data_IF_106602167302
#
_entry.id   IF_106602167302
#
_cell.length_a   1.000
_cell.length_b   1.000
_cell.length_c   1.000
_cell.angle_alpha   90.00
_cell.angle_beta   90.00
_cell.angle_gamma   90.00
#
_symmetry.space_group_name_H-M   'P 1'
#
loop_
_entity.id
_entity.type
_entity.pdbx_description
1 polymer ?
#
# COMPACT_ATOMS: atom_id res chain seq x y z
N UNK A 1 70.10 68.91 -11.96
CA UNK A 1 69.68 69.10 -13.71
C UNK A 1 69.39 67.93 -14.15
N UNK A 2 68.46 68.18 -14.81
CA UNK A 2 68.00 67.25 -16.33
C UNK A 2 66.98 65.56 -15.78
N UNK A 3 65.67 65.49 -16.21
CA UNK A 3 65.28 64.42 -16.06
C UNK A 3 65.98 63.22 -17.31
N UNK A 4 65.63 62.09 -17.22
CA UNK A 4 65.29 61.38 -18.57
C UNK A 4 64.10 60.14 -17.90
N UNK A 5 62.92 59.67 -18.23
CA UNK A 5 61.86 58.61 -17.76
C UNK A 5 62.48 57.52 -18.48
N UNK A 6 62.57 56.36 -18.68
CA UNK A 6 62.01 55.36 -19.37
C UNK A 6 60.91 54.09 -18.26
N UNK A 7 60.23 53.88 -18.57
CA UNK A 7 59.44 52.92 -18.68
C UNK A 7 59.17 51.44 -17.59
N UNK A 8 58.11 51.56 -16.30
CA UNK A 8 57.84 50.63 -15.80
C UNK A 8 57.24 49.10 -16.70
N UNK A 9 57.78 48.04 -16.53
CA UNK A 9 57.34 46.91 -17.18
C UNK A 9 56.01 46.29 -15.96
N UNK A 10 55.22 46.42 -16.26
CA UNK A 10 53.81 45.76 -15.75
C UNK A 10 53.71 44.37 -16.34
N UNK A 11 54.44 43.18 -14.96
CA UNK A 11 53.75 41.94 -15.25
C UNK A 11 52.69 41.60 -15.73
N UNK A 12 52.25 41.24 -16.60
CA UNK A 12 50.53 40.59 -16.54
C UNK A 12 51.10 39.34 -15.93
N UNK A 13 50.71 38.64 -14.33
CA UNK A 13 50.99 37.78 -13.41
C UNK A 13 49.61 36.93 -14.61
N UNK A 14 49.97 35.95 -15.39
CA UNK A 14 48.90 34.72 -15.58
C UNK A 14 47.91 34.19 -14.32
N UNK A 15 46.68 34.49 -14.78
CA UNK A 15 45.78 33.32 -14.03
C UNK A 15 46.52 31.76 -14.22
N UNK A 16 46.59 31.43 -14.02
CA UNK A 16 47.28 29.69 -13.58
C UNK A 16 45.81 29.24 -14.07
N UNK A 17 45.96 28.64 -14.97
CA UNK A 17 44.78 27.46 -15.41
C UNK A 17 44.91 26.65 -14.37
N UNK A 18 44.07 25.98 -13.83
CA UNK A 18 44.22 25.01 -12.81
C UNK A 18 42.88 23.80 -13.59
N UNK A 19 43.12 22.96 -14.02
CA UNK A 19 42.38 22.27 -15.23
C UNK A 19 41.24 21.14 -14.11
N UNK A 20 42.38 20.90 -12.78
CA UNK A 20 41.07 20.53 -12.24
C UNK A 20 39.95 21.38 -11.11
N UNK A 21 40.49 22.37 -11.02
CA UNK A 21 39.32 23.47 -10.46
C UNK A 21 38.29 23.67 -11.95
N UNK A 22 38.71 23.77 -12.92
CA UNK A 22 37.56 23.68 -14.00
C UNK A 22 36.79 22.69 -14.59
N UNK A 23 37.73 21.35 -14.44
CA UNK A 23 36.93 20.13 -14.45
C UNK A 23 35.85 19.79 -13.40
N UNK A 24 36.09 20.54 -11.96
CA UNK A 24 35.44 20.47 -10.55
C UNK A 24 34.18 21.18 -11.37
N UNK A 25 34.64 22.69 -11.95
CA UNK A 25 33.33 23.32 -12.39
C UNK A 25 32.32 22.78 -13.39
N UNK A 26 32.74 22.09 -14.21
CA UNK A 26 32.17 21.37 -15.29
C UNK A 26 31.34 20.51 -14.59
N UNK A 27 31.41 19.47 -13.73
CA UNK A 27 31.10 18.36 -12.75
C UNK A 27 30.11 19.39 -12.49
N UNK A 28 30.36 20.18 -11.66
CA UNK A 28 29.30 20.83 -10.99
C UNK A 28 27.83 21.82 -11.75
N UNK A 29 28.53 21.91 -12.80
CA UNK A 29 27.49 22.42 -14.07
C UNK A 29 26.57 21.20 -14.75
N UNK A 30 27.71 20.48 -14.45
CA UNK A 30 26.61 18.74 -15.25
C UNK A 30 25.47 18.71 -14.61
N UNK A 31 24.09 19.19 -15.70
CA UNK A 31 23.03 18.25 -15.22
C UNK A 31 23.25 17.27 -14.36
N UNK A 32 23.60 16.07 -14.54
CA UNK A 32 23.70 14.69 -14.18
C UNK A 32 24.39 15.12 -12.18
N UNK A 33 25.23 15.75 -12.61
CA UNK A 33 25.47 16.17 -10.85
C UNK A 33 24.70 17.53 -9.80
N UNK A 34 23.86 18.61 -10.75
CA UNK A 34 22.60 18.93 -10.53
C UNK A 34 21.84 18.15 -10.01
N UNK A 35 21.54 16.94 -10.82
CA UNK A 35 20.46 16.22 -10.71
C UNK A 35 20.45 15.29 -9.45
N UNK A 36 19.99 15.94 -8.16
CA UNK A 36 19.86 15.17 -6.65
C UNK A 36 19.20 13.90 -6.94
N UNK A 37 18.52 13.44 -8.51
CA UNK A 37 17.86 12.02 -8.27
C UNK A 37 19.01 11.03 -8.80
N UNK A 38 20.19 11.27 -9.60
CA UNK A 38 21.55 10.68 -9.88
C UNK A 38 21.69 9.66 -8.49
N UNK A 39 22.11 10.79 -7.74
CA UNK A 39 22.59 10.45 -6.52
C UNK A 39 21.52 9.91 -5.23
N UNK A 40 20.40 10.25 -5.08
CA UNK A 40 19.54 9.93 -4.75
C UNK A 40 19.19 8.46 -4.76
N UNK A 41 19.25 7.65 -6.22
CA UNK A 41 19.12 6.34 -7.01
C UNK A 41 20.41 5.46 -6.52
N UNK A 42 21.38 6.17 -6.86
CA UNK A 42 22.66 5.61 -6.43
C UNK A 42 22.80 5.39 -4.91
N UNK A 43 22.38 6.49 -3.80
CA UNK A 43 22.05 5.82 -2.28
C UNK A 43 20.96 4.84 -2.15
N UNK A 44 20.09 4.79 -2.77
CA UNK A 44 19.04 3.74 -2.17
C UNK A 44 19.27 2.47 -2.97
N UNK A 45 20.26 2.63 -4.34
CA UNK A 45 20.76 1.66 -4.69
C UNK A 45 21.69 0.77 -3.71
N UNK A 46 22.31 1.59 -2.95
CA UNK A 46 23.31 1.47 -2.09
C UNK A 46 22.92 1.14 -0.93
N UNK A 47 21.95 1.49 -0.15
CA UNK A 47 21.38 0.97 0.98
C UNK A 47 20.78 -0.37 1.56
N UNK A 48 20.03 -0.78 -0.13
CA UNK A 48 19.73 -2.13 -0.19
C UNK A 48 20.65 -3.33 0.15
N UNK A 49 22.25 -2.46 -0.25
CA UNK A 49 23.07 -3.67 -0.13
C UNK A 49 23.80 -4.01 1.18
N UNK A 50 23.10 -2.82 2.01
CA UNK A 50 24.07 -2.95 3.25
C UNK A 50 23.04 -3.51 4.60
N UNK A 51 21.38 -3.48 4.18
CA UNK A 51 20.88 -3.75 5.18
C UNK A 51 19.89 -5.17 5.26
N UNK A 52 20.78 -6.21 6.26
CA UNK A 52 21.11 -7.50 6.46
C UNK A 52 19.87 -8.28 7.65
N UNK A 53 19.35 -7.07 8.56
CA UNK A 53 18.97 -7.63 9.71
C UNK A 53 17.42 -6.78 9.65
N UNK A 54 16.46 -7.14 9.46
CA UNK A 54 14.84 -6.13 9.76
C UNK A 54 14.80 -5.49 10.84
N UNK A 55 15.33 -5.76 11.68
CA UNK A 55 15.25 -4.28 12.58
C UNK A 55 16.27 -3.04 12.59
N UNK A 56 16.97 -3.29 11.68
CA UNK A 56 18.39 -1.85 11.25
C UNK A 56 17.16 -1.24 10.14
N UNK A 57 16.01 -1.45 10.01
CA UNK A 57 15.58 -0.99 8.37
C UNK A 57 14.40 0.17 9.27
N UNK A 58 14.67 0.98 9.28
CA UNK A 58 14.19 2.51 9.95
C UNK A 58 12.69 2.77 9.22
N UNK A 59 12.31 3.00 8.01
CA UNK A 59 11.19 2.89 7.66
C UNK A 59 10.72 2.22 6.62
N UNK A 60 9.24 1.66 6.31
CA UNK A 60 9.23 1.31 5.26
C UNK A 60 9.67 1.25 3.76
N UNK A 61 10.19 2.29 3.19
CA UNK A 61 11.03 2.75 2.29
C UNK A 61 12.14 2.22 1.92
N UNK A 62 12.68 2.06 3.39
CA UNK A 62 14.30 1.07 3.00
C UNK A 62 13.78 -0.14 2.96
N UNK A 63 12.36 -0.68 3.18
CA UNK A 63 12.20 -1.98 2.72
C UNK A 63 11.59 -2.22 1.44
N UNK A 64 11.38 -0.92 0.92
CA UNK A 64 11.06 -1.31 -0.41
C UNK A 64 12.22 -1.73 -1.25
N UNK A 65 13.59 -0.41 -0.54
CA UNK A 65 14.58 -0.73 -1.44
C UNK A 65 15.54 -2.58 -1.47
N UNK A 66 14.93 -2.92 -0.26
CA UNK A 66 15.72 -4.51 0.04
C UNK A 66 14.62 -5.22 -0.76
N UNK A 67 13.15 -4.90 -0.19
CA UNK A 67 12.81 -5.97 -1.28
C UNK A 67 13.36 -6.19 -3.05
N UNK A 68 13.24 -4.60 -3.30
CA UNK A 68 13.52 -4.51 -4.83
C UNK A 68 14.91 -5.46 -5.57
N UNK A 69 15.86 -5.23 -4.72
CA UNK A 69 16.70 -5.95 -4.97
C UNK A 69 16.98 -7.97 -4.61
N UNK A 70 15.61 -7.77 -3.58
CA UNK A 70 15.24 -9.38 -3.45
C UNK A 70 14.52 -10.32 -4.33
N UNK A 71 13.58 -9.46 -4.62
CA UNK A 71 12.65 -9.99 -5.17
C UNK A 71 12.69 -10.05 -7.11
N UNK A 72 12.21 -11.13 -7.65
CA UNK A 72 12.26 -11.27 -9.17
C UNK A 72 11.72 -9.65 -9.94
N UNK A 73 12.45 -9.11 -10.76
CA UNK A 73 12.51 -8.15 -11.53
C UNK A 73 10.75 -8.25 -11.88
N UNK A 74 10.24 -9.48 -12.54
CA UNK A 74 8.89 -10.07 -13.14
C UNK A 74 7.92 -9.68 -12.13
N UNK A 75 8.32 -9.80 -11.04
CA UNK A 75 7.58 -10.02 -9.90
C UNK A 75 7.50 -8.86 -9.05
N UNK A 76 8.78 -8.22 -8.92
CA UNK A 76 8.67 -6.61 -8.49
C UNK A 76 7.82 -5.45 -9.46
N UNK A 77 8.07 -5.44 -10.74
CA UNK A 77 7.00 -5.22 -11.64
C UNK A 77 5.62 -5.16 -11.67
N UNK A 78 5.29 -6.68 -11.24
CA UNK A 78 3.44 -6.82 -10.66
C UNK A 78 3.10 -6.26 -9.20
N UNK A 79 4.03 -6.29 -8.62
CA UNK A 79 4.05 -5.52 -6.96
C UNK A 79 3.74 -4.01 -7.18
N UNK A 80 4.61 -3.08 -8.38
CA UNK A 80 5.40 -2.13 -7.63
C UNK A 80 3.84 -1.21 -9.02
N UNK A 81 3.58 -1.59 -9.99
CA UNK A 81 3.02 -0.84 -11.01
C UNK A 81 1.52 -0.51 -10.61
N UNK A 82 1.01 0.56 -10.78
CA UNK A 82 -0.43 1.08 -11.39
C UNK A 82 -0.56 0.49 -13.10
N UNK A 83 -1.49 1.59 -13.08
CA UNK A 83 -2.13 1.30 -14.20
C UNK A 83 -1.87 2.47 -15.24
N UNK A 84 -1.55 2.08 -16.50
CA UNK A 84 -1.69 3.32 -17.76
C UNK A 84 -0.13 3.71 -17.12
N UNK A 85 -0.26 4.97 -17.12
CA UNK A 85 1.05 5.68 -16.85
C UNK A 85 1.42 5.97 -15.23
N UNK A 86 0.55 5.10 -14.24
CA UNK A 86 1.04 5.42 -12.98
C UNK A 86 0.33 6.48 -12.25
N UNK A 87 -0.74 7.32 -12.63
CA UNK A 87 -0.23 8.41 -12.79
C UNK A 87 -1.65 8.07 -10.81
N UNK A 88 -2.73 7.48 -10.80
CA UNK A 88 -3.36 7.07 -9.85
C UNK A 88 -2.30 6.45 -8.67
N UNK A 89 -1.29 5.87 -9.48
CA UNK A 89 -1.02 5.46 -7.87
C UNK A 89 0.20 6.22 -7.71
N UNK A 90 0.84 7.49 -8.03
CA UNK A 90 1.13 8.69 -7.48
C UNK A 90 0.39 9.36 -6.72
N UNK A 91 -0.85 10.13 -7.66
CA UNK A 91 -2.31 10.42 -6.83
C UNK A 91 -2.19 10.03 -4.92
N UNK A 92 -2.45 8.33 -5.01
CA UNK A 92 -2.27 8.11 -3.93
C UNK A 92 -1.40 8.32 -2.54
N UNK A 93 -0.14 8.49 -3.34
CA UNK A 93 0.85 9.08 -2.18
C UNK A 93 0.42 10.43 -2.19
N UNK A 94 0.21 11.40 -2.85
CA UNK A 94 0.45 12.66 -3.12
C UNK A 94 -0.89 13.35 -2.51
N UNK A 95 -1.94 12.03 -2.38
CA UNK A 95 -2.97 13.23 -1.75
C UNK A 95 -3.00 13.39 0.02
N UNK A 96 -2.60 12.70 0.38
CA UNK A 96 -2.00 12.72 2.03
C UNK A 96 -1.74 14.30 1.97
N UNK A 97 -1.09 14.86 1.14
CA UNK A 97 -0.72 16.32 1.48
C UNK A 97 -1.68 17.16 1.50
N UNK A 98 -3.08 17.28 0.77
CA UNK A 98 -3.94 17.65 1.07
C UNK A 98 -4.48 17.95 2.50
N UNK A 99 -4.36 16.77 3.35
CA UNK A 99 -4.98 16.43 4.40
C UNK A 99 -3.36 17.44 5.36
N UNK A 100 -3.97 18.08 6.60
CA UNK A 100 -3.01 18.67 7.46
C UNK A 100 -3.12 17.91 9.16
N UNK A 101 -2.48 17.34 9.99
CA UNK A 101 -2.57 16.72 11.45
C UNK A 101 -2.70 18.59 11.97
N UNK A 102 -3.73 18.41 13.29
CA UNK A 102 -3.85 19.66 14.27
C UNK A 102 -3.36 19.20 15.28
N UNK A 103 -2.40 19.04 15.90
CA UNK A 103 -2.50 18.70 16.98
C UNK A 103 -2.90 19.27 18.43
N UNK A 104 -3.40 18.09 19.39
CA UNK A 104 -3.49 18.70 20.47
C UNK A 104 -2.39 17.94 21.83
N UNK A 105 -2.80 19.26 22.62
CA UNK A 105 -1.67 19.16 23.97
C UNK A 105 -1.93 19.02 25.06
N UNK A 106 -1.42 18.84 26.35
CA UNK A 106 -2.26 18.97 27.51
C UNK A 106 -3.40 17.59 27.89
N UNK A 107 -2.87 16.67 27.33
CA UNK A 107 -4.07 15.33 27.47
C UNK A 107 -2.93 14.34 27.70
N UNK A 108 -3.63 13.52 29.09
CA UNK A 108 -3.04 12.40 29.21
C UNK A 108 -2.68 11.67 28.43
N UNK A 109 -1.94 10.97 27.92
CA UNK A 109 -1.56 10.13 27.00
C UNK A 109 -0.66 9.04 27.58
N UNK A 110 -0.48 8.52 28.65
CA UNK A 110 0.77 7.90 29.33
C UNK A 110 0.09 6.56 28.94
N UNK A 111 -0.82 6.00 28.82
CA UNK A 111 -1.54 4.88 28.38
C UNK A 111 -2.67 4.26 27.12
N UNK A 112 -1.43 4.93 25.91
CA UNK A 112 -2.31 4.79 24.70
C UNK A 112 -2.69 3.46 24.36
N UNK A 113 -3.83 3.11 23.70
CA UNK A 113 -3.95 2.15 23.02
C UNK A 113 -4.69 2.51 21.72
N UNK A 114 -4.20 1.01 20.91
CA UNK A 114 -4.61 0.94 19.45
C UNK A 114 -5.50 0.05 19.20
N UNK A 115 -5.90 -0.54 20.42
CA UNK A 115 -7.19 -1.83 19.60
C UNK A 115 -8.05 -1.21 19.16
N UNK A 116 -8.83 -1.71 18.38
CA UNK A 116 -10.24 -1.76 17.56
C UNK A 116 -10.95 -2.95 17.28
N UNK A 117 -12.31 -2.83 17.33
CA UNK A 117 -13.37 -4.28 16.95
C UNK A 117 -13.70 -3.64 15.55
N UNK A 118 -13.58 -4.26 14.43
CA UNK A 118 -14.67 -4.32 13.04
C UNK A 118 -15.37 -5.01 12.84
N UNK A 119 -16.72 -5.86 13.12
CA UNK A 119 -17.32 -6.37 11.99
C UNK A 119 -16.97 -7.75 13.12
N UNK A 120 -16.39 -7.73 14.40
CA UNK A 120 -16.30 -8.81 15.08
C UNK A 120 -14.04 -9.01 14.81
N UNK A 121 -13.70 -8.28 13.79
CA UNK A 121 -12.23 -8.63 13.65
C UNK A 121 -11.82 -7.91 14.57
N UNK A 122 -11.50 -8.57 16.05
CA UNK A 122 -10.28 -7.62 16.95
C UNK A 122 -9.07 -7.84 16.85
N UNK A 123 -8.61 -6.61 16.57
CA UNK A 123 -7.02 -6.61 16.52
C UNK A 123 -6.53 -5.16 17.60
N UNK A 124 -5.30 -5.72 17.92
CA UNK A 124 -3.85 -4.89 18.48
C UNK A 124 -4.01 -3.30 17.48
N UNK A 125 -4.18 -2.98 16.99
CA UNK A 125 -4.21 -1.94 15.52
C UNK A 125 -5.28 -2.17 14.77
N UNK A 126 -5.31 -0.58 14.10
CA UNK A 126 -6.20 -0.04 13.21
C UNK A 126 -5.28 -0.15 11.86
N UNK A 127 -4.36 -1.04 11.85
CA UNK A 127 -4.05 -1.17 10.57
C UNK A 127 -4.41 -2.75 10.03
N UNK A 128 -5.05 -2.95 9.27
CA UNK A 128 -5.22 -4.25 8.56
C UNK A 128 -4.24 -4.53 7.87
N UNK A 129 -3.98 -5.83 7.37
CA UNK A 129 -3.68 -6.32 6.22
C UNK A 129 -4.39 -6.13 4.75
N UNK A 130 -4.41 -5.93 3.90
CA UNK A 130 -4.30 -5.80 2.82
C UNK A 130 -4.74 -7.41 2.04
N UNK A 131 -5.51 -7.84 1.36
CA UNK A 131 -5.65 -8.59 0.42
C UNK A 131 -4.70 -8.70 -0.92
N UNK A 132 -3.48 -8.97 -0.95
CA UNK A 132 -2.53 -9.29 -1.82
C UNK A 132 -2.78 -10.79 -2.38
N UNK A 133 -2.83 -11.00 -3.30
CA UNK A 133 -2.25 -12.14 -4.67
C UNK A 133 -1.14 -12.55 -4.62
N UNK A 134 -1.02 -14.25 -4.42
CA UNK A 134 0.18 -14.40 -4.98
C UNK A 134 1.79 -14.17 -4.18
N UNK A 135 1.20 -14.42 -3.28
CA UNK A 135 2.48 -14.23 -2.28
C UNK A 135 3.32 -15.10 -2.54
N UNK A 136 3.66 -16.16 -3.17
CA UNK A 136 4.48 -17.12 -3.39
C UNK A 136 5.69 -16.52 -4.26
N UNK A 137 5.09 -15.19 -5.62
CA UNK A 137 5.67 -14.66 -6.06
C UNK A 137 6.73 -13.90 -5.20
N UNK A 138 6.91 -13.68 -4.16
CA UNK A 138 7.51 -12.62 -3.67
C UNK A 138 8.51 -12.93 -2.72
N UNK A 139 8.08 -14.22 -2.14
CA UNK A 139 8.93 -15.18 -0.80
C UNK A 139 8.31 -16.45 -1.27
N UNK A 140 9.25 -17.45 -0.69
CA UNK A 140 8.76 -19.03 -0.65
C UNK A 140 8.06 -18.99 0.99
N UNK A 141 7.67 -18.25 1.76
CA UNK A 141 6.75 -18.14 2.98
C UNK A 141 5.57 -18.19 2.69
N UNK A 142 5.58 -17.20 1.13
CA UNK A 142 3.73 -16.88 0.88
C UNK A 142 2.84 -16.33 1.77
N UNK A 143 1.60 -16.59 1.93
CA UNK A 143 0.60 -16.07 2.26
C UNK A 143 0.90 -16.50 4.13
N UNK A 144 1.60 -17.74 4.46
CA UNK A 144 1.82 -17.93 6.09
C UNK A 144 2.66 -17.72 6.20
N UNK A 145 4.01 -16.90 5.72
CA UNK A 145 4.22 -16.02 6.63
C UNK A 145 3.89 -14.99 6.92
N UNK A 146 2.83 -13.90 6.25
CA UNK A 146 1.96 -13.46 6.33
C UNK A 146 1.17 -13.52 7.52
N UNK A 147 0.70 -15.01 7.58
CA UNK A 147 -0.05 -15.43 8.44
C UNK A 147 -0.05 -15.30 9.70
N UNK A 148 1.36 -16.02 10.35
CA UNK A 148 2.31 -15.96 11.27
C UNK A 148 2.98 -14.41 11.75
N UNK A 149 2.93 -13.88 10.75
CA UNK A 149 3.31 -12.32 11.26
C UNK A 149 2.22 -11.42 11.96
N UNK A 150 0.95 -11.88 11.22
CA UNK A 150 -0.43 -11.45 11.72
C UNK A 150 -0.83 -11.94 13.01
N UNK A 151 -0.38 -13.07 13.05
CA UNK A 151 -0.77 -13.67 14.73
C UNK A 151 0.32 -12.77 15.98
N UNK A 152 1.65 -12.96 15.31
CA UNK A 152 2.72 -12.52 16.04
C UNK A 152 2.20 -11.02 17.17
N UNK A 153 1.56 -10.56 16.19
CA UNK A 153 1.66 -8.89 16.06
C UNK A 153 -0.39 -8.67 16.34
N UNK A 154 -1.01 -9.74 16.28
CA UNK A 154 -2.22 -9.59 16.23
C UNK A 154 -3.54 -8.27 15.31
N UNK A 155 -2.35 -8.75 14.29
CA UNK A 155 -3.14 -7.36 13.22
C UNK A 155 -4.00 -8.45 12.47
N UNK A 156 -5.04 -7.68 12.00
CA UNK A 156 -6.27 -8.26 11.48
C UNK A 156 -5.57 -8.93 10.31
N UNK A 157 -5.86 -9.91 9.21
CA UNK A 157 -5.49 -10.34 8.12
C UNK A 157 -6.91 -10.41 7.26
N UNK A 158 -6.59 -10.07 5.77
CA UNK A 158 -7.39 -10.24 4.57
C UNK A 158 -6.76 -11.01 3.83
N UNK A 159 -7.45 -12.60 3.31
CA UNK A 159 -6.92 -13.30 2.44
C UNK A 159 -7.44 -13.02 1.07
N UNK A 160 -6.73 -13.23 -0.29
CA UNK A 160 -7.11 -12.74 -1.43
C UNK A 160 -8.06 -14.24 -2.07
N UNK A 161 -8.70 -14.25 -2.83
CA UNK A 161 -9.13 -15.49 -4.11
C UNK A 161 -7.81 -16.08 -4.82
N UNK A 162 -6.68 -14.69 -5.38
CA UNK A 162 -6.03 -15.38 -5.44
C UNK A 162 -4.35 -15.75 -4.96
N UNK A 163 -5.03 -16.32 -3.58
CA UNK A 163 -3.67 -16.96 -2.60
C UNK A 163 -2.94 -17.87 -3.23
N UNK A 164 -1.61 -18.10 -3.19
CA UNK A 164 -0.85 -18.88 -3.44
C UNK A 164 -1.10 -20.71 -2.53
N UNK A 165 -1.31 -19.69 -1.07
CA UNK A 165 -2.01 -20.71 0.15
C UNK A 165 -2.84 -21.57 -0.15
N UNK A 166 -3.36 -22.40 0.34
CA UNK A 166 -4.60 -22.68 0.61
C UNK A 166 -5.38 -22.19 1.69
N UNK A 167 -6.44 -21.17 2.01
CA UNK A 167 -7.51 -20.97 2.65
C UNK A 167 -7.12 -21.38 4.53
N UNK A 168 -7.64 -22.63 4.39
CA UNK A 168 -7.46 -23.88 5.42
C UNK A 168 -6.04 -23.36 6.42
N UNK A 169 -4.78 -23.60 6.04
CA UNK A 169 -3.39 -23.75 6.06
C UNK A 169 -3.41 -21.77 6.46
N UNK A 170 -3.63 -20.97 5.96
CA UNK A 170 -3.87 -19.85 6.38
C UNK A 170 -4.46 -19.29 7.51
N UNK A 171 -5.89 -19.80 7.69
CA UNK A 171 -6.52 -19.56 9.17
C UNK A 171 -5.71 -19.99 10.13
N UNK A 172 -4.87 -21.62 9.95
CA UNK A 172 -3.93 -22.22 11.06
C UNK A 172 -3.34 -21.31 11.18
N UNK A 173 -2.38 -21.25 10.81
CA UNK A 173 -1.05 -20.56 10.68
C UNK A 173 -1.38 -18.74 11.45
N UNK A 174 -2.51 -18.06 11.08
CA UNK A 174 -3.18 -17.00 11.58
C UNK A 174 -3.48 -17.06 13.20
N UNK A 175 -4.19 -18.40 13.43
CA UNK A 175 -4.23 -18.49 14.47
C UNK A 175 -5.55 -18.03 15.27
N UNK A 176 -6.28 -17.56 14.03
CA UNK A 176 -7.87 -16.74 14.33
C UNK A 176 -8.59 -16.15 13.25
N UNK A 177 -9.53 -15.23 13.32
CA UNK A 177 -10.57 -15.30 11.83
C UNK A 177 -9.78 -14.39 11.24
N UNK A 178 -10.17 -14.65 9.77
CA UNK A 178 -9.31 -13.65 8.98
C UNK A 178 -10.90 -13.14 7.72
N UNK A 179 -10.99 -12.04 7.33
CA UNK A 179 -11.86 -12.17 6.17
C UNK A 179 -11.05 -12.35 4.74
N UNK A 180 -11.93 -12.86 4.03
CA UNK A 180 -12.13 -13.42 2.66
C UNK A 180 -12.21 -12.65 1.04
N UNK A 181 -11.15 -12.23 0.57
CA UNK A 181 -11.37 -11.22 -0.37
C UNK A 181 -11.93 -12.20 -1.48
N UNK A 182 -13.18 -11.64 -2.25
CA UNK A 182 -13.31 -12.02 -3.24
C UNK A 182 -13.61 -11.79 -4.74
N UNK A 183 -12.82 -12.19 -5.38
CA UNK A 183 -13.03 -11.84 -7.02
C UNK A 183 -14.10 -13.23 -7.47
N UNK A 184 -15.44 -12.77 -7.74
CA UNK A 184 -16.31 -13.15 -8.59
C UNK A 184 -15.88 -14.18 -9.62
N UNK A 185 -15.92 -14.99 -9.58
CA UNK A 185 -16.18 -15.97 -11.11
C UNK A 185 -17.14 -15.80 -11.97
N UNK A 186 -16.76 -15.66 -13.31
CA UNK A 186 -17.95 -16.06 -14.40
C UNK A 186 -18.72 -16.96 -14.54
N UNK A 187 -18.53 -18.03 -13.33
CA UNK A 187 -19.31 -19.48 -12.91
C UNK A 187 -19.67 -19.29 -10.99
N UNK A 188 -21.33 -18.62 -11.28
CA UNK A 188 -21.74 -18.48 -10.00
C UNK A 188 -21.67 -19.63 -9.25
N UNK A 189 -21.82 -20.82 -9.71
CA UNK A 189 -21.82 -22.13 -8.70
C UNK A 189 -19.94 -21.81 -7.94
N UNK A 190 -18.93 -21.54 -8.65
CA UNK A 190 -17.87 -21.42 -7.98
C UNK A 190 -17.39 -20.43 -7.42
N UNK A 191 -18.07 -18.76 -7.81
CA UNK A 191 -18.34 -18.45 -6.15
C UNK A 191 -18.92 -19.05 -4.97
N UNK A 192 -20.18 -19.28 -4.93
CA UNK A 192 -20.93 -19.77 -3.88
C UNK A 192 -19.87 -21.05 -3.32
N UNK A 193 -19.00 -22.40 -4.30
CA UNK A 193 -18.25 -22.95 -3.56
C UNK A 193 -16.83 -22.19 -2.64
N UNK A 194 -16.14 -21.29 -3.37
CA UNK A 194 -15.37 -20.01 -2.61
C UNK A 194 -15.88 -19.80 -1.53
N UNK A 195 -16.92 -18.95 -1.53
CA UNK A 195 -17.56 -18.17 -0.24
C UNK A 195 -18.24 -19.59 0.80
N UNK A 196 -18.39 -20.74 0.64
CA UNK A 196 -18.75 -21.61 1.59
C UNK A 196 -17.62 -22.06 2.03
N UNK A 197 -16.28 -22.82 1.31
CA UNK A 197 -15.17 -23.04 2.01
C UNK A 197 -14.34 -21.94 2.84
N UNK A 198 -14.57 -20.59 2.29
CA UNK A 198 -13.80 -19.61 3.05
C UNK A 198 -14.96 -19.45 4.49
N UNK A 199 -16.18 -19.43 4.24
CA UNK A 199 -16.81 -19.61 5.51
C UNK A 199 -16.64 -20.79 6.40
N UNK A 200 -16.17 -22.18 5.88
CA UNK A 200 -16.09 -23.35 6.29
C UNK A 200 -14.60 -23.15 7.47
N UNK A 201 -13.42 -22.54 6.42
CA UNK A 201 -12.17 -22.32 6.80
C UNK A 201 -11.91 -21.91 8.65
N UNK A 202 -13.32 -20.57 8.23
CA UNK A 202 -13.15 -19.52 9.42
C UNK A 202 -12.96 -18.43 9.17
N UNK A 203 -13.30 -17.65 8.04
CA UNK A 203 -13.75 -16.41 7.08
C UNK A 203 -14.98 -15.80 7.98
N UNK A 204 -15.02 -14.75 8.64
CA UNK A 204 -16.11 -14.19 9.44
C UNK A 204 -16.87 -13.10 8.35
N UNK A 205 -15.82 -12.66 7.47
CA UNK A 205 -16.73 -11.49 6.41
C UNK A 205 -16.05 -12.07 5.38
N UNK A 206 -16.67 -11.45 3.70
CA UNK A 206 -16.06 -11.56 2.45
C UNK A 206 -15.93 -9.90 2.15
N UNK A 207 -14.90 -9.58 1.65
CA UNK A 207 -14.80 -8.74 0.87
C UNK A 207 -14.86 -8.76 -0.98
N UNK A 208 -16.18 -8.14 -1.16
CA UNK A 208 -15.99 -8.49 -2.69
C UNK A 208 -15.66 -7.05 -3.09
N UNK A 209 -14.37 -7.59 -4.19
CA UNK A 209 -13.94 -6.56 -4.86
C UNK A 209 -14.37 -6.38 -6.71
N UNK A 210 -14.83 -5.05 -6.75
CA UNK A 210 -15.44 -4.93 -7.54
C UNK A 210 -14.94 -3.85 -8.59
N UNK A 211 -12.93 -3.33 -8.45
CA UNK A 211 -12.76 -2.07 -9.36
C UNK A 211 -11.94 -2.88 -10.59
N UNK A 212 -11.98 -4.28 -10.83
CA UNK A 212 -11.10 -4.65 -12.00
C UNK A 212 -12.64 -5.60 -12.83
N UNK A 213 -13.58 -4.79 -13.48
CA UNK A 213 -14.46 -5.52 -14.51
C UNK A 213 -13.64 -6.12 -15.99
N UNK A 214 -13.17 -5.06 -16.08
CA UNK A 214 -12.47 -5.51 -17.81
C UNK A 214 -10.90 -5.32 -17.85
N UNK A 215 -10.49 -5.90 -16.99
CA UNK A 215 -9.01 -6.57 -17.11
C UNK A 215 -7.88 -4.72 -16.71
N UNK A 216 -6.55 -4.88 -16.58
CA UNK A 216 -5.56 -4.06 -16.65
C UNK A 216 -4.86 -3.57 -17.92
N UNK A 217 -4.09 -2.09 -17.58
CA UNK A 217 -2.71 -1.95 -18.88
C UNK A 217 -2.43 -1.30 -17.96
N UNK A 218 -0.72 -2.44 -17.63
CA UNK A 218 0.13 -2.42 -16.71
C UNK A 218 1.58 -2.26 -17.66
N UNK A 219 1.90 -1.21 -17.67
CA UNK A 219 3.19 -0.70 -18.45
C UNK A 219 4.24 -0.95 -17.53
N UNK A 220 4.26 -0.95 -16.59
CA UNK A 220 5.21 -0.70 -15.27
C UNK A 220 5.51 -2.36 -15.38
N UNK A 221 4.81 -3.09 -14.97
CA UNK A 221 4.89 -4.51 -15.17
C UNK A 221 5.85 -4.98 -16.68
N UNK A 222 5.02 -4.89 -17.44
CA UNK A 222 5.57 -5.01 -18.78
C UNK A 222 6.89 -4.86 -18.95
N UNK A 223 7.79 -3.53 -18.53
CA UNK A 223 9.17 -3.04 -18.53
C UNK A 223 9.98 -4.12 -17.56
N UNK A 224 9.54 -4.11 -16.08
CA UNK A 224 10.20 -5.01 -15.42
C UNK A 224 10.06 -6.60 -16.10
N UNK A 225 9.24 -6.97 -16.77
CA UNK A 225 9.00 -8.61 -17.85
C UNK A 225 9.92 -9.00 -18.22
N UNK A 226 10.50 -7.47 -19.09
CA UNK A 226 11.95 -8.11 -19.93
C UNK A 226 12.86 -7.72 -19.77
N UNK A 227 13.07 -7.38 -18.54
CA UNK A 227 13.90 -7.26 -17.85
C UNK A 227 14.23 -8.62 -16.71
N UNK A 228 13.40 -9.16 -16.94
CA UNK A 228 13.22 -11.21 -16.06
C UNK A 228 14.30 -11.81 -17.12
N UNK A 229 15.33 -12.58 -16.85
CA UNK A 229 15.77 -13.42 -17.39
C UNK A 229 15.67 -14.59 -17.26
N UNK A 230 14.68 -15.06 -16.38
CA UNK A 230 14.05 -16.38 -15.78
C UNK A 230 12.73 -17.12 -17.44
N UNK A 231 12.85 -17.77 -17.64
CA UNK A 231 11.88 -18.52 -18.17
C UNK A 231 10.44 -18.68 -17.58
N UNK A 232 9.65 -17.52 -17.10
CA UNK A 232 8.04 -17.65 -16.55
C UNK A 232 7.59 -18.67 -17.12
N UNK A 233 7.63 -19.36 -18.09
CA UNK A 233 7.04 -21.12 -18.50
C UNK A 233 6.79 -22.00 -17.19
N UNK A 234 8.15 -21.84 -17.54
CA UNK A 234 8.79 -23.03 -15.67
C UNK A 234 7.97 -22.80 -14.59
N UNK A 235 7.69 -21.62 -14.38
CA UNK A 235 6.93 -21.51 -13.52
C UNK A 235 5.22 -21.53 -13.18
N UNK A 236 4.97 -21.12 -14.55
CA UNK A 236 3.16 -20.81 -14.88
C UNK A 236 2.58 -21.94 -15.54
N UNK A 237 2.99 -22.71 -16.29
CA UNK A 237 2.62 -23.97 -16.90
C UNK A 237 2.13 -25.20 -16.24
N UNK A 238 0.24 -25.04 -16.45
CA UNK A 238 -0.25 -26.38 -15.17
C UNK A 238 -0.29 -26.40 -13.92
N UNK A 239 0.00 -25.40 -13.36
CA UNK A 239 -0.05 -24.91 -12.16
C UNK A 239 -1.62 -24.48 -11.94
N UNK A 240 -2.51 -25.06 -11.07
CA UNK A 240 -3.61 -24.42 -10.34
C UNK A 240 -3.38 -24.22 -9.11
N UNK A 241 -3.47 -22.95 -8.36
CA UNK A 241 -3.32 -22.48 -7.21
C UNK A 241 -4.28 -23.21 -6.51
N UNK A 242 -3.89 -23.36 -4.53
CA UNK A 242 -4.19 -24.42 -4.23
C UNK A 242 -5.70 -23.61 -3.25
N UNK A 243 -5.54 -22.20 -3.55
CA UNK A 243 -6.56 -22.06 -3.22
C UNK A 243 -7.76 -22.41 -3.97
N UNK A 244 -7.73 -22.68 -5.57
CA UNK A 244 -8.75 -23.29 -6.12
C UNK A 244 -8.97 -24.77 -5.98
N UNK A 245 -8.13 -25.41 -4.92
CA UNK A 245 -8.47 -26.93 -5.57
C UNK A 245 -10.20 -27.27 -5.21
N UNK A 246 -10.12 -28.39 -6.03
CA UNK A 246 -12.08 -28.96 -6.11
C UNK A 246 -12.63 -28.30 -7.40
N UNK A 247 -11.81 -27.11 -8.06
CA UNK A 247 -12.76 -26.53 -8.95
C UNK A 247 -11.99 -26.54 -10.00
N UNK A 248 -12.30 -26.89 -11.33
CA UNK A 248 -11.87 -26.74 -12.47
C UNK A 248 -12.18 -25.07 -13.07
N UNK A 249 -10.58 -24.74 -13.60
CA UNK A 249 -10.70 -23.16 -13.62
C UNK A 249 -9.77 -23.02 -14.69
N UNK A 250 -10.27 -24.14 -15.79
CA UNK A 250 -9.97 -23.84 -16.93
C UNK A 250 -11.43 -23.37 -18.08
N UNK A 251 -10.78 -22.24 -18.42
CA UNK A 251 -11.70 -21.29 -19.11
C UNK A 251 -12.67 -20.12 -17.97
N UNK A 252 -12.34 -20.31 -16.78
CA UNK A 252 -13.01 -19.23 -15.82
C UNK A 252 -12.00 -18.73 -15.85
N UNK A 253 -12.96 -16.99 -15.70
CA UNK A 253 -12.72 -15.57 -15.38
C UNK A 253 -12.48 -15.62 -14.00
N UNK A 254 -11.60 -14.72 -13.61
CA UNK A 254 -12.12 -14.05 -12.10
C UNK A 254 -12.08 -12.71 -11.97
N UNK A 255 -12.78 -12.42 -12.66
CA UNK A 255 -13.73 -10.64 -13.01
C UNK A 255 -14.97 -11.41 -14.25
N UNK A 256 -16.24 -10.61 -13.21
CA UNK A 256 -17.47 -10.66 -14.18
C UNK A 256 -17.63 -9.18 -14.09
N UNK A 257 -17.45 -8.63 -15.48
CA UNK A 257 -18.45 -7.85 -15.72
C UNK A 257 -20.21 -7.80 -15.79
N UNK A 258 -20.73 -8.80 -15.59
CA UNK A 258 -22.04 -8.10 -15.80
C UNK A 258 -22.44 -7.97 -14.09
N UNK A 259 -21.65 -7.81 -12.89
CA UNK A 259 -22.12 -7.18 -11.90
C UNK A 259 -23.23 -6.12 -11.65
N UNK A 260 -24.43 -6.17 -11.25
CA UNK A 260 -25.18 -5.04 -10.61
C UNK A 260 -25.06 -5.12 -9.18
N UNK A 261 -25.52 -4.76 -8.21
CA UNK A 261 -25.81 -4.25 -6.10
C UNK A 261 -26.51 -5.17 -6.05
N UNK A 262 -27.41 -5.92 -7.00
CA UNK A 262 -28.12 -7.56 -6.60
C UNK A 262 -27.30 -8.77 -6.16
N UNK A 263 -25.71 -8.17 -6.48
CA UNK A 263 -25.28 -9.21 -6.19
C UNK A 263 -24.72 -9.67 -4.47
N UNK A 264 -24.52 -8.54 -3.91
CA UNK A 264 -24.97 -8.39 -2.25
C UNK A 264 -26.10 -9.03 -1.76
N UNK A 265 -27.31 -9.40 -2.28
CA UNK A 265 -28.37 -10.15 -1.83
C UNK A 265 -27.73 -11.32 -2.45
N UNK A 266 -27.56 -11.82 -3.49
CA UNK A 266 -27.03 -13.07 -3.86
C UNK A 266 -25.76 -13.67 -3.21
N UNK A 267 -24.80 -12.83 -2.59
CA UNK A 267 -23.87 -13.27 -1.87
C UNK A 267 -24.65 -13.82 -0.29
N UNK A 268 -25.53 -13.23 -0.26
CA UNK A 268 -25.72 -13.34 1.75
C UNK A 268 -27.12 -14.57 1.32
N UNK A 269 -27.66 -14.74 0.60
CA UNK A 269 -27.94 -16.19 0.39
C UNK A 269 -27.49 -17.16 0.35
N UNK A 270 -26.01 -17.15 0.38
CA UNK A 270 -25.76 -18.50 0.40
C UNK A 270 -24.12 -18.52 1.33
N UNK A 271 -23.91 -17.46 2.04
CA UNK A 271 -22.90 -17.29 3.20
C UNK A 271 -23.82 -16.60 4.47
N UNK A 272 -23.48 -16.93 5.62
CA UNK A 272 -23.42 -15.79 6.87
C UNK A 272 -22.38 -14.56 7.18
N UNK A 273 -21.57 -14.81 6.80
CA UNK A 273 -20.22 -14.33 7.11
C UNK A 273 -20.77 -12.11 6.18
N UNK A 274 -20.46 -11.56 6.82
CA UNK A 274 -20.02 -9.78 6.93
C UNK A 274 -20.00 -9.98 5.20
N UNK A 275 -20.81 -8.74 4.12
CA UNK A 275 -20.23 -8.54 3.22
C UNK A 275 -19.56 -7.14 3.06
N UNK A 276 -18.88 -6.98 2.88
CA UNK A 276 -18.15 -5.66 2.30
C UNK A 276 -18.19 -5.52 1.25
N UNK A 277 -17.94 -4.16 0.35
CA UNK A 277 -17.76 -4.16 -1.02
C UNK A 277 -16.46 -3.17 -0.87
N UNK A 278 -15.51 -3.74 -1.54
CA UNK A 278 -14.00 -3.54 -1.66
C UNK A 278 -14.14 -2.89 -3.79
N UNK A 279 -13.31 -1.41 -3.13
CA UNK A 279 -13.41 -0.51 -4.65
C UNK A 279 -14.22 0.09 -4.89
N UNK A 280 -14.62 0.80 -3.69
CA UNK A 280 -15.43 2.03 -3.59
C UNK A 280 -14.55 3.10 -3.56
N UNK A 281 -14.93 4.38 -4.75
CA UNK A 281 -14.21 5.41 -5.01
C UNK A 281 -15.19 6.72 -4.76
N UNK A 282 -16.70 6.50 -4.48
CA UNK A 282 -17.77 7.75 -4.91
C UNK A 282 -18.62 8.00 -4.08
N UNK A 283 -19.47 8.83 -3.39
CA UNK A 283 -20.44 8.91 -2.36
C UNK A 283 -21.27 8.06 -2.85
N UNK A 284 -21.87 8.12 -4.17
CA UNK A 284 -23.05 7.82 -4.52
C UNK A 284 -23.26 6.16 -4.37
N UNK A 285 -21.93 5.68 -4.96
CA UNK A 285 -21.41 3.86 -4.89
C UNK A 285 -21.68 3.33 -3.07
N UNK A 286 -21.13 4.70 -2.39
CA UNK A 286 -21.49 3.94 -1.26
C UNK A 286 -22.64 3.70 -0.76
N UNK A 287 -23.45 4.77 -1.16
CA UNK A 287 -25.04 4.75 -0.35
C UNK A 287 -25.42 3.54 -1.17
N UNK A 288 -25.42 3.62 -2.54
CA UNK A 288 -26.09 2.14 -3.06
C UNK A 288 -25.72 1.02 -2.50
N UNK A 289 -24.38 0.88 -2.02
CA UNK A 289 -23.91 -0.40 -1.46
C UNK A 289 -24.61 -0.67 0.03
N UNK A 290 -24.98 0.25 0.91
CA UNK A 290 -25.40 0.41 2.09
C UNK A 290 -27.11 0.03 1.92
N UNK A 291 -27.62 0.63 0.75
CA UNK A 291 -29.03 0.28 0.54
C UNK A 291 -29.45 -1.18 -0.17
N UNK A 292 -28.25 -1.68 -0.62
CA UNK A 292 -28.21 -2.90 -1.11
C UNK A 292 -27.70 -4.00 -0.02
N UNK A 293 -27.95 -3.62 1.15
CA UNK A 293 -27.25 -4.39 2.44
C UNK A 293 -25.86 -4.68 3.06
N UNK A 294 -24.62 -3.93 1.74
CA UNK A 294 -23.73 -4.44 2.58
C UNK A 294 -23.40 -3.88 3.68
N UNK A 295 -22.94 -4.85 4.60
CA UNK A 295 -22.39 -4.61 6.53
C UNK A 295 -20.91 -3.84 6.55
N UNK A 296 -20.27 -3.02 5.71
CA UNK A 296 -18.87 -2.58 5.49
C UNK A 296 -18.67 -1.79 3.73
N UNK A 297 -18.00 -0.92 4.04
CA UNK A 297 -17.43 -0.42 2.82
C UNK A 297 -16.29 -0.38 2.41
N UNK A 298 -15.23 -0.49 1.95
CA UNK A 298 -13.62 -0.54 1.80
C UNK A 298 -13.36 0.51 0.49
N UNK A 299 -13.34 1.43 0.95
CA UNK A 299 -12.45 3.09 0.05
C UNK A 299 -11.02 2.17 -0.66
N UNK A 300 -11.19 2.09 -2.00
CA UNK A 300 -9.94 1.68 -2.33
C UNK A 300 -9.99 1.80 -4.18
N UNK A 301 -8.85 2.45 -4.62
CA UNK A 301 -8.58 2.33 -6.38
C UNK A 301 -7.67 1.14 -6.44
N UNK A 302 -7.75 -0.32 -5.66
CA UNK A 302 -6.67 -1.16 -5.52
C UNK A 302 -4.93 -0.76 -5.70
N UNK A 303 -4.76 0.10 -4.92
CA UNK A 303 -3.61 1.01 -4.92
C UNK A 303 -3.06 1.90 -6.17
N UNK A 304 -3.35 2.16 -6.91
CA UNK A 304 -3.48 2.81 -8.02
C UNK A 304 -3.90 1.63 -9.34
N UNK A 305 -4.31 0.73 -9.05
CA UNK A 305 -4.29 -0.65 -10.20
C UNK A 305 -5.48 -0.67 -11.11
N UNK A 306 -6.74 0.21 -10.76
CA UNK A 306 -7.74 -0.04 -10.98
C UNK A 306 -8.15 0.79 -12.15
N UNK A 307 -8.62 2.21 -12.07
CA UNK A 307 -8.99 3.13 -13.09
C UNK A 307 -7.63 3.81 -13.11
N UNK A 308 -6.91 4.85 -14.09
CA UNK A 308 -6.35 5.97 -13.95
C UNK A 308 -7.16 7.14 -14.05
N UNK A 309 -7.68 7.87 -12.89
CA UNK A 309 -8.87 9.05 -12.25
C UNK A 309 -7.72 9.66 -11.98
N UNK A 310 -6.19 9.94 -11.69
CA UNK A 310 -5.60 11.05 -10.94
C UNK A 310 -5.88 11.34 -9.08
N UNK A 311 -6.70 10.50 -8.95
CA UNK A 311 -7.60 10.97 -7.76
C UNK A 311 -6.99 9.46 -6.76
N UNK A 312 -6.46 10.33 -5.46
CA UNK A 312 -6.34 9.67 -4.23
C UNK A 312 -7.26 9.05 -3.97
N UNK A 313 -7.12 8.07 -2.96
CA UNK A 313 -8.33 7.26 -2.37
C UNK A 313 -8.66 8.21 -1.15
N UNK A 314 -7.54 8.69 -0.18
CA UNK A 314 -7.91 9.39 0.45
C UNK A 314 -8.67 10.84 0.57
N UNK A 315 -8.57 11.18 -0.60
CA UNK A 315 -9.48 12.40 -1.13
C UNK A 315 -10.81 11.60 -1.57
N UNK A 316 -11.49 10.40 -1.62
CA UNK A 316 -12.24 9.88 -1.58
C UNK A 316 -13.18 9.40 -0.12
N UNK A 317 -12.37 9.41 0.51
CA UNK A 317 -13.02 9.27 2.03
C UNK A 317 -14.40 10.28 2.68
N UNK A 318 -13.76 11.65 2.00
CA UNK A 318 -14.66 12.63 2.72
C UNK A 318 -15.96 12.44 2.56
N UNK A 319 -16.04 12.40 0.94
CA UNK A 319 -17.32 12.04 0.59
C UNK A 319 -18.04 10.81 0.42
N UNK A 320 -17.62 9.77 0.63
CA UNK A 320 -17.71 8.35 1.12
C UNK A 320 -18.46 8.44 2.95
N UNK A 321 -17.50 9.23 3.57
CA UNK A 321 -18.38 9.17 5.08
C UNK A 321 -19.46 9.82 5.46
N UNK A 322 -19.34 11.06 4.48
CA UNK A 322 -20.58 11.27 4.25
C UNK A 322 -22.21 10.92 4.06
N UNK A 323 -21.56 9.80 3.04
CA UNK A 323 -23.07 8.83 2.04
C UNK A 323 -23.26 8.16 3.41
N UNK A 324 -22.04 7.22 3.84
CA UNK A 324 -22.34 6.20 4.37
C UNK A 324 -22.94 6.61 5.76
N UNK A 325 -22.71 7.88 5.95
CA UNK A 325 -23.76 8.53 7.47
C UNK A 325 -23.42 7.71 9.02
N UNK A 326 -22.09 6.61 8.90
CA UNK A 326 -22.64 6.36 10.02
C UNK A 326 -23.31 4.92 10.68
N UNK A 327 -23.61 4.60 9.12
CA UNK A 327 -24.53 3.40 8.82
C UNK A 327 -23.64 1.73 8.92
N UNK A 328 -22.55 1.57 8.40
CA UNK A 328 -21.83 0.94 8.52
C UNK A 328 -19.87 1.85 8.47
N UNK A 329 -19.39 0.69 8.95
CA UNK A 329 -17.78 1.09 9.58
C UNK A 329 -17.28 1.02 8.02
N UNK A 330 -15.45 1.84 7.95
CA UNK A 330 -15.29 2.19 6.24
C UNK A 330 -13.95 1.85 6.61
N UNK A 331 -13.48 0.85 5.74
CA UNK A 331 -12.31 0.48 5.90
C UNK A 331 -11.19 1.62 4.50
N UNK A 332 -10.27 2.03 4.31
CA UNK A 332 -9.74 2.50 3.63
C UNK A 332 -8.58 1.82 3.60
N UNK A 333 -7.94 2.09 2.29
CA UNK A 333 -6.59 1.61 1.57
C UNK A 333 -6.04 2.38 0.70
N UNK A 334 -4.90 2.07 -0.02
CA UNK A 334 -4.08 2.57 -1.24
C UNK A 334 -3.35 4.18 -1.16
N UNK A 335 -2.07 3.81 -0.80
CA UNK A 335 -0.95 4.69 -0.72
C UNK A 335 -0.41 5.43 0.60
N UNK A 336 -0.89 4.34 2.09
CA UNK A 336 -0.55 4.38 3.01
C UNK A 336 1.08 3.88 3.39
N UNK A 337 1.60 4.65 3.86
CA UNK A 337 3.58 4.40 4.36
C UNK A 337 3.89 5.11 5.34
N UNK A 338 2.91 5.61 6.29
CA UNK A 338 3.67 6.46 7.31
C UNK A 338 2.06 6.52 8.27
N UNK A 339 2.90 6.56 9.66
CA UNK A 339 1.48 6.68 10.96
C UNK A 339 0.86 7.53 10.95
N UNK A 340 1.35 9.01 10.32
CA UNK A 340 0.79 10.48 10.35
C UNK A 340 -0.31 9.96 8.84
N UNK A 341 -0.21 9.14 7.83
CA UNK A 341 -1.03 8.81 6.67
C UNK A 341 -2.41 8.07 7.06
N UNK A 342 -2.20 7.19 8.33
CA UNK A 342 -2.85 6.15 9.18
C UNK A 342 -3.89 7.22 9.79
N UNK A 343 -3.19 7.88 10.67
CA UNK A 343 -3.86 9.06 11.47
C UNK A 343 -5.03 9.77 10.89
N UNK A 344 -4.19 10.52 9.66
CA UNK A 344 -5.34 11.43 8.99
C UNK A 344 -6.82 10.35 8.80
N UNK A 345 -6.66 9.22 8.26
CA UNK A 345 -7.62 8.49 7.58
C UNK A 345 -8.57 8.40 9.26
N UNK A 346 -8.02 7.97 9.65
CA UNK A 346 -8.75 7.69 11.29
C UNK A 346 -10.00 8.79 11.77
N UNK A 347 -9.14 10.53 11.86
CA UNK A 347 -9.51 11.32 11.89
C UNK A 347 -10.21 11.70 11.09
N UNK A 348 -10.58 11.15 9.71
CA UNK A 348 -11.76 11.61 8.70
C UNK A 348 -12.85 10.82 8.69
N UNK A 349 -12.72 9.30 9.41
CA UNK A 349 -13.70 8.28 10.30
C UNK A 349 -13.77 7.01 9.60
N UNK A 350 -12.83 7.00 8.77
CA UNK A 350 -12.39 5.28 8.81
C UNK A 350 -12.11 4.29 9.74
N UNK A 351 -12.60 3.13 10.00
CA UNK A 351 -13.03 2.42 11.19
C UNK A 351 -11.82 1.70 11.32
N UNK A 352 -11.26 1.33 9.94
CA UNK A 352 -9.52 0.95 10.18
C UNK A 352 -9.00 1.20 8.62
N UNK A 353 -7.34 1.14 8.83
CA UNK A 353 -6.54 1.34 7.47
C UNK A 353 -6.13 0.29 7.04
N UNK A 354 -6.09 0.08 5.63
CA UNK A 354 -5.63 -1.49 5.01
C UNK A 354 -3.97 -1.04 4.44
N UNK A 355 -3.20 -1.99 4.80
CA UNK A 355 -1.60 -1.64 4.00
C UNK A 355 -1.77 -2.83 2.86
N UNK A 356 -1.12 -2.68 1.95
CA UNK A 356 -0.91 -3.61 0.81
C UNK A 356 1.07 -3.55 0.04
N UNK A 357 1.22 -2.90 -0.56
CA UNK A 357 2.71 -3.43 -1.18
C UNK A 357 3.72 -3.30 0.55
N UNK A 358 3.61 -2.37 1.56
CA UNK A 358 4.59 -2.13 2.69
C UNK A 358 4.49 -3.44 3.37
N UNK A 359 3.42 -4.47 3.37
CA UNK A 359 3.96 -5.57 3.93
C UNK A 359 4.69 -6.74 3.61
N UNK A 360 4.34 -6.71 1.61
CA UNK A 360 4.58 -7.74 1.09
C UNK A 360 6.66 -6.91 0.45
N UNK A 361 6.51 -5.88 0.53
CA UNK A 361 8.05 -5.28 0.67
C UNK A 361 8.42 -5.94 2.20
N UNK A 362 8.25 -6.10 2.99
CA UNK A 362 8.59 -7.25 4.51
C UNK A 362 8.70 -8.15 3.96
N UNK A 363 7.48 -8.99 3.23
CA UNK A 363 7.64 -10.06 3.09
C UNK A 363 8.61 -10.50 2.15
N UNK A 364 8.73 -9.93 0.76
CA UNK A 364 9.47 -10.10 -0.06
C UNK A 364 11.46 -9.81 0.52
N UNK A 365 11.39 -9.21 1.12
CA UNK A 365 12.77 -8.76 1.54
C UNK A 365 13.26 -9.82 2.79
N UNK A 366 12.35 -10.28 3.94
CA UNK A 366 13.16 -10.90 5.07
C UNK A 366 11.79 -12.00 5.44
N UNK A 367 10.85 -11.94 4.72
CA UNK A 367 10.15 -13.29 4.91
C UNK A 367 9.34 -12.72 6.46
N UNK A 368 8.53 -13.35 7.14
CA UNK A 368 7.55 -13.43 8.24
C UNK A 368 8.49 -12.06 9.37
N UNK A 369 10.06 -11.97 9.30
CA UNK A 369 10.26 -11.15 10.07
C UNK A 369 10.02 -9.75 9.50
N UNK A 370 10.12 -9.88 8.27
CA UNK A 370 10.20 -8.40 7.55
C UNK A 370 8.60 -7.85 7.54
N UNK A 371 7.45 -8.69 7.43
CA UNK A 371 6.14 -8.58 7.67
C UNK A 371 5.85 -7.72 8.89
N UNK A 372 6.48 -8.47 10.24
CA UNK A 372 6.42 -8.14 11.47
C UNK A 372 7.44 -6.77 11.98
N UNK A 373 8.39 -6.27 11.17
CA UNK A 373 9.19 -5.03 10.87
C UNK A 373 8.17 -4.34 10.66
N UNK A 374 7.27 -4.41 9.34
CA UNK A 374 6.60 -3.23 8.89
C UNK A 374 5.52 -2.90 9.79
N UNK A 375 5.19 -3.75 10.49
CA UNK A 375 3.79 -3.88 11.20
C UNK A 375 4.43 -2.69 12.57
N UNK A 376 5.46 -3.01 13.06
CA UNK A 376 5.98 -2.60 14.39
C UNK A 376 6.31 -1.19 13.89
N UNK A 377 7.16 -0.94 12.88
CA UNK A 377 7.39 0.42 12.16
C UNK A 377 6.09 1.61 12.23
N UNK A 378 5.03 0.99 11.25
CA UNK A 378 3.67 2.44 11.44
C UNK A 378 3.10 1.82 12.21
N UNK A 379 2.89 1.19 13.09
CA UNK A 379 2.67 1.17 14.95
C UNK A 379 2.95 1.84 15.52
N UNK A 380 4.36 2.19 15.67
CA UNK A 380 5.32 3.03 16.25
C UNK A 380 5.23 4.39 15.76
N UNK A 381 4.77 4.75 14.60
CA UNK A 381 5.10 5.78 13.90
C UNK A 381 3.28 6.49 14.40
N UNK A 382 2.04 5.46 14.27
CA UNK A 382 0.97 5.94 14.91
C UNK A 382 1.00 6.44 15.75
N UNK A 383 1.62 5.43 16.84
CA UNK A 383 1.49 5.74 18.64
C UNK A 383 2.20 7.39 18.96
N UNK A 384 3.54 7.61 17.91
CA UNK A 384 4.48 8.94 18.55
C UNK A 384 3.27 9.82 17.73
N UNK A 385 2.42 9.91 16.64
CA UNK A 385 1.41 10.52 15.95
C UNK A 385 0.01 10.62 17.34
N UNK A 386 -0.57 9.76 18.03
CA UNK A 386 -1.81 9.91 18.43
C UNK A 386 -1.00 10.35 20.01
N UNK A 387 -0.36 10.15 20.65
CA UNK A 387 0.31 10.50 21.65
C UNK A 387 0.84 12.23 21.33
N UNK A 388 1.41 12.63 20.55
CA UNK A 388 1.56 14.00 19.27
C UNK A 388 0.60 14.69 19.77
N UNK A 389 -0.58 13.85 19.49
CA UNK A 389 -2.01 14.52 19.09
C UNK A 389 -3.00 15.00 20.27
N UNK A 390 -2.25 14.16 21.33
CA UNK A 390 -3.53 13.76 22.66
C UNK A 390 -4.86 13.49 22.26
N UNK A 391 -4.41 12.47 21.65
CA UNK A 391 -5.49 10.91 21.38
C UNK A 391 -4.53 9.93 21.82
N UNK A 392 -5.21 9.57 23.37
CA UNK A 392 -4.90 8.64 23.77
C UNK A 392 -5.62 7.05 22.88
N UNK A 393 -6.43 6.84 22.85
CA UNK A 393 -7.25 6.17 21.87
C UNK A 393 -7.43 6.27 20.50
N UNK A 394 -7.49 5.22 19.58
CA UNK A 394 -8.16 5.21 18.57
C UNK A 394 -9.37 6.06 18.23
N UNK A 395 -10.49 5.88 19.24
CA UNK A 395 -11.82 6.25 19.16
C UNK A 395 -11.59 7.68 19.42
N UNK A 396 -10.38 8.50 20.39
CA UNK A 396 -10.91 9.73 20.51
C UNK A 396 -9.84 10.65 19.32
N UNK A 397 -9.55 9.59 18.05
CA UNK A 397 -9.23 10.43 17.12
C UNK A 397 -10.84 11.21 16.28
N UNK A 398 -10.72 11.91 15.99
CA UNK A 398 -12.14 12.83 15.39
C UNK A 398 -11.73 13.96 14.55
N UNK A 399 -12.67 14.52 13.16
CA UNK A 399 -12.32 15.43 12.23
C UNK A 399 -11.98 16.46 12.96
N UNK A 400 -12.30 16.95 14.30
CA UNK A 400 -11.38 18.24 14.39
C UNK A 400 -9.97 17.94 14.86
N UNK A 401 -9.03 17.12 14.19
CA UNK A 401 -7.56 16.74 14.40
C UNK A 401 -7.09 17.05 12.88
N UNK A 402 -7.94 16.80 11.87
CA UNK A 402 -7.90 17.20 10.74
C UNK A 402 -8.25 18.42 9.74
N UNK A 403 -6.52 19.15 9.47
CA UNK A 403 -7.70 20.07 8.29
C UNK A 403 -7.34 19.41 6.76
N UNK A 404 -8.71 19.82 5.82
CA UNK A 404 -8.66 19.92 4.77
C UNK A 404 -8.34 21.10 3.88
N UNK A 405 -6.75 21.31 3.40
CA UNK A 405 -6.66 22.37 2.46
C UNK A 405 -7.33 22.45 1.88
N UNK A 406 -7.92 22.36 0.90
CA UNK A 406 -8.89 21.93 -0.16
C UNK A 406 -7.83 21.99 -1.74
N UNK A 407 -6.61 21.46 -1.17
CA UNK A 407 -5.66 20.81 -2.59
C UNK A 407 -4.76 20.54 -1.72
N UNK A 408 -4.15 19.76 -3.13
CA UNK A 408 -2.98 18.85 -2.57
C UNK A 408 -1.43 19.86 -1.95
N UNK A 409 -1.18 20.33 -1.41
CA UNK A 409 -0.12 21.01 -0.79
C UNK A 409 1.39 20.35 -1.35
N UNK A 410 1.92 21.00 -1.97
CA UNK A 410 3.70 20.64 -2.68
C UNK A 410 4.22 21.04 -1.08
N UNK A 411 4.89 19.57 -1.14
CA UNK A 411 5.78 19.72 -0.38
C UNK A 411 7.08 20.43 -0.81
N UNK A 412 7.67 21.29 -0.29
CA UNK A 412 8.96 21.88 -0.81
C UNK A 412 10.22 20.79 -0.96
N UNK A 413 10.72 21.40 -1.97
CA UNK A 413 12.03 20.31 -2.18
C UNK A 413 12.90 20.04 -1.57
N UNK A 414 12.82 19.70 -0.06
CA UNK A 414 13.61 18.96 0.87
C UNK A 414 12.85 17.62 1.36
N UNK A 415 12.65 16.42 0.71
CA UNK A 415 11.41 15.65 0.84
C UNK A 415 10.96 14.68 0.02
N UNK A 416 12.13 14.22 -0.69
CA UNK A 416 11.72 12.73 -1.49
C UNK A 416 10.67 12.27 -2.51
N UNK A 417 10.86 13.22 -3.79
CA UNK A 417 10.75 12.11 -4.67
C UNK A 417 10.79 11.25 -4.84
N UNK A 418 10.22 10.21 -4.18
CA UNK A 418 10.23 9.04 -4.20
C UNK A 418 8.92 8.68 -5.15
N UNK A 419 8.86 8.59 -6.78
CA UNK A 419 8.55 7.97 -8.10
C UNK A 419 9.34 7.16 -8.65
#
# INVERSE_FOLDING_TARGET
MYQLKRANNQSLSGEQHDPRREFLKFLAASPLLTSYEAFSQEIEETLGQQLTDPSEVINVFEMEAVAREKIPPAHYGYLSTGVDGDITLRANRAGFTRFQIKPRRLVDVSQPDLSINVLGAQADSPIFICPVGSHGGFNAEAESGVARAAAAKNHHMTLSTQSSTPIERVVEERGGPIWFQLYPTNRWEYTVAMLQRAERAGATAVALTIDLPAGRNVETQSIFMRQDNRTCSDCHRGQAKPIFDGLDMQGVGLNDPSLTWDVIGRIKEVTDMKVLIKGIEVGIDASLAIENGADGIWVSNHGGRATEVDRGSIECLPEIVSAVNSRAPIIIDSGFRRGTDIYKALAMGASAVGIGRPYIWGLGAFGQAGVERVLDLLNRELLITMQGSGTPTVDSIGPDYVLDAGYRVPRGRLGRDLY
#
